data_IF_221040003047
#
_entry.id   IF_221040003047
#
_cell.length_a   1.000
_cell.length_b   1.000
_cell.length_c   1.000
_cell.angle_alpha   90.00
_cell.angle_beta   90.00
_cell.angle_gamma   90.00
#
_symmetry.space_group_name_H-M   'P 1'
#
loop_
_entity.id
_entity.type
_entity.pdbx_description
1 polymer ?
#
# COMPACT_ATOMS: atom_id res chain seq x y z
N UNK A 1 10.03 33.04 7.08
CA UNK A 1 10.11 31.83 8.25
C UNK A 1 11.41 30.69 6.98
N UNK A 2 11.82 30.28 7.54
CA UNK A 2 13.12 29.70 7.06
C UNK A 2 12.90 27.57 7.12
N UNK A 3 13.35 26.94 6.14
CA UNK A 3 13.34 25.74 5.99
C UNK A 3 13.45 24.76 7.06
N UNK A 4 14.17 24.80 8.35
CA UNK A 4 14.44 24.43 9.59
C UNK A 4 12.90 24.91 10.44
N UNK A 5 12.70 25.92 10.27
CA UNK A 5 11.45 26.45 11.22
C UNK A 5 9.91 25.90 10.79
N UNK A 6 10.03 25.25 8.90
CA UNK A 6 8.53 24.75 8.77
C UNK A 6 9.36 23.35 9.24
N UNK A 7 9.97 22.76 9.55
CA UNK A 7 10.24 21.16 9.64
C UNK A 7 10.09 20.79 11.17
N UNK A 8 10.61 21.66 12.38
CA UNK A 8 10.47 21.90 13.57
C UNK A 8 8.73 22.07 13.68
N UNK A 9 8.33 22.98 13.25
CA UNK A 9 6.73 22.85 13.08
C UNK A 9 6.15 21.30 12.92
N UNK A 10 6.45 20.98 11.53
CA UNK A 10 5.90 19.67 11.04
C UNK A 10 5.76 18.47 11.76
N UNK A 11 6.89 18.61 12.55
CA UNK A 11 7.03 17.35 13.57
C UNK A 11 6.91 17.56 14.65
N UNK A 12 6.55 18.88 15.70
CA UNK A 12 5.98 18.82 16.67
C UNK A 12 4.88 19.07 16.78
N UNK A 13 3.82 18.82 15.50
CA UNK A 13 2.52 18.61 15.78
C UNK A 13 1.71 17.25 15.31
N UNK A 14 1.56 16.61 16.24
CA UNK A 14 0.67 15.20 16.50
C UNK A 14 0.54 14.78 15.31
N UNK A 15 -0.34 15.43 15.00
CA UNK A 15 -1.34 15.07 13.66
C UNK A 15 -1.01 14.80 12.73
N UNK A 16 0.05 15.68 12.18
CA UNK A 16 0.98 15.87 10.68
C UNK A 16 1.69 14.35 10.77
N UNK A 17 2.57 14.71 12.06
CA UNK A 17 3.35 13.33 12.94
C UNK A 17 2.39 11.51 11.96
N UNK A 18 1.30 11.37 12.92
CA UNK A 18 0.57 10.43 12.46
C UNK A 18 -0.35 10.46 10.95
N UNK A 19 -0.58 11.21 10.19
CA UNK A 19 -1.04 11.23 9.09
C UNK A 19 0.90 10.58 8.17
N UNK A 20 1.66 11.13 8.32
CA UNK A 20 2.71 10.78 7.48
C UNK A 20 3.20 9.09 7.88
N UNK A 21 3.00 9.01 9.22
CA UNK A 21 3.27 7.65 9.55
C UNK A 21 2.18 6.47 8.57
N UNK A 22 1.03 7.11 9.20
CA UNK A 22 -0.26 6.31 7.89
C UNK A 22 -0.09 5.91 6.60
N UNK A 23 0.52 6.91 6.10
CA UNK A 23 0.63 7.66 4.72
C UNK A 23 1.88 6.69 4.07
N UNK A 24 2.82 6.35 5.04
CA UNK A 24 4.29 5.50 4.54
C UNK A 24 3.66 3.80 4.90
N UNK A 25 2.84 3.85 6.07
CA UNK A 25 2.67 2.41 6.36
C UNK A 25 1.55 2.09 5.47
N UNK A 26 0.45 2.69 4.09
CA UNK A 26 0.09 2.07 3.22
C UNK A 26 0.47 2.02 2.16
N UNK A 27 1.55 2.73 1.92
CA UNK A 27 3.07 2.93 0.65
C UNK A 27 3.40 1.91 0.49
N UNK A 28 3.96 0.84 2.21
CA UNK A 28 4.45 -0.26 2.52
C UNK A 28 3.92 -1.26 1.73
N UNK A 29 2.47 -1.45 2.53
CA UNK A 29 1.11 -2.20 2.34
C UNK A 29 1.05 -2.61 0.61
N UNK A 30 0.74 -1.05 0.14
CA UNK A 30 0.91 -1.07 -1.61
C UNK A 30 2.06 -2.16 -2.14
N UNK A 31 3.46 -1.63 -1.65
CA UNK A 31 4.61 -2.88 -2.31
C UNK A 31 4.09 -3.87 -1.67
N UNK A 32 3.91 -4.44 -0.90
CA UNK A 32 3.12 -5.97 -0.33
C UNK A 32 2.23 -6.67 -1.43
N UNK A 33 1.35 -6.03 -1.46
CA UNK A 33 0.14 -5.94 -2.41
C UNK A 33 0.95 -6.89 -3.67
N UNK A 34 1.53 -5.62 -4.67
CA UNK A 34 2.50 -5.98 -5.36
C UNK A 34 2.89 -7.02 -5.56
N UNK A 35 3.81 -7.49 -4.28
CA UNK A 35 4.77 -9.03 -4.21
C UNK A 35 3.72 -9.64 -4.51
N UNK A 36 2.47 -9.87 -3.21
CA UNK A 36 1.01 -10.81 -3.86
C UNK A 36 1.47 -11.26 -4.88
N UNK A 37 0.71 -10.73 -6.01
CA UNK A 37 0.52 -10.58 -7.41
C UNK A 37 1.60 -11.73 -7.85
N UNK A 38 2.84 -11.30 -7.79
CA UNK A 38 4.02 -11.99 -8.20
C UNK A 38 4.17 -13.68 -7.41
N UNK A 39 3.63 -13.67 -6.55
CA UNK A 39 3.69 -14.70 -5.72
C UNK A 39 2.67 -15.69 -5.95
N UNK A 40 1.74 -15.33 -6.32
CA UNK A 40 0.32 -15.71 -6.58
C UNK A 40 0.58 -16.90 -8.13
N UNK A 41 1.50 -15.79 -8.92
CA UNK A 41 1.87 -16.28 -10.33
C UNK A 41 2.84 -17.00 -10.96
N UNK A 42 4.14 -17.25 -9.35
CA UNK A 42 4.83 -18.48 -9.46
C UNK A 42 4.31 -19.22 -9.08
N UNK A 43 3.14 -19.52 -7.62
CA UNK A 43 2.88 -20.49 -7.17
C UNK A 43 1.98 -21.19 -8.38
N UNK A 44 1.15 -20.74 -9.04
CA UNK A 44 0.73 -21.12 -10.31
C UNK A 44 1.11 -22.40 -11.12
N UNK A 45 2.55 -21.55 -11.05
CA UNK A 45 3.57 -22.52 -12.14
C UNK A 45 3.46 -24.06 -11.78
N UNK A 46 4.00 -24.21 -10.40
CA UNK A 46 4.16 -25.26 -9.26
C UNK A 46 3.07 -26.37 -8.85
N UNK A 47 1.88 -25.75 -8.93
CA UNK A 47 0.42 -26.34 -8.48
C UNK A 47 -0.71 -25.92 -9.71
N UNK A 48 -0.07 -27.00 -10.62
CA UNK A 48 -1.84 -27.28 -11.55
C UNK A 48 -2.88 -27.47 -10.95
N UNK A 49 -3.53 -26.46 -10.28
CA UNK A 49 -5.24 -26.83 -9.75
C UNK A 49 -6.46 -26.01 -9.95
N UNK A 50 -7.68 -26.67 -9.76
CA UNK A 50 -8.55 -26.13 -10.23
C UNK A 50 -8.83 -24.11 -9.48
N UNK A 51 -8.14 -24.00 -8.50
CA UNK A 51 -8.05 -22.60 -7.82
C UNK A 51 -7.39 -21.76 -8.79
N UNK A 52 -6.46 -21.78 -9.69
CA UNK A 52 -5.36 -20.94 -10.43
C UNK A 52 -5.78 -19.96 -10.95
N UNK A 53 -6.81 -19.86 -11.56
CA UNK A 53 -7.52 -18.53 -12.29
C UNK A 53 -8.49 -17.81 -10.91
N UNK A 54 -9.16 -18.76 -10.25
CA UNK A 54 -9.44 -17.42 -8.95
C UNK A 54 -8.46 -16.87 -8.06
N UNK A 55 -7.12 -17.25 -7.79
CA UNK A 55 -6.35 -16.77 -6.90
C UNK A 55 -5.55 -16.00 -7.77
N UNK A 56 -5.11 -15.59 -8.98
CA UNK A 56 -4.67 -14.88 -9.97
C UNK A 56 -5.50 -13.86 -10.29
N UNK A 57 -7.11 -13.74 -10.75
CA UNK A 57 -8.00 -12.74 -10.31
C UNK A 57 -7.94 -12.02 -8.35
N UNK A 58 -8.04 -12.98 -7.80
CA UNK A 58 -8.12 -12.37 -6.08
C UNK A 58 -7.02 -11.53 -5.94
N UNK A 59 -5.92 -12.36 -6.39
CA UNK A 59 -4.69 -11.18 -6.20
C UNK A 59 -4.50 -10.00 -6.56
N UNK A 60 -5.32 -9.71 -8.27
CA UNK A 60 -4.96 -8.46 -9.13
C UNK A 60 -6.37 -7.55 -8.71
N UNK A 61 -7.59 -8.24 -7.89
CA UNK A 61 -8.50 -7.41 -7.08
C UNK A 61 -8.15 -6.57 -5.97
N UNK A 62 -7.07 -7.37 -5.05
CA UNK A 62 -6.79 -7.17 -4.20
C UNK A 62 -5.67 -6.13 -4.18
N UNK A 63 -4.59 -5.96 -5.39
CA UNK A 63 -4.16 -4.84 -5.77
C UNK A 63 -4.65 -3.72 -6.69
N UNK A 64 -5.61 -3.82 -6.97
CA UNK A 64 -6.64 -2.72 -7.22
C UNK A 64 -7.02 -1.80 -6.05
N UNK A 65 -7.59 -2.89 -5.29
CA UNK A 65 -8.39 -2.28 -3.77
C UNK A 65 -6.65 -1.43 -3.13
N UNK A 66 -5.70 -2.23 -2.69
CA UNK A 66 -4.67 -1.92 -2.12
C UNK A 66 -4.05 -0.19 -2.79
N UNK A 67 -4.18 -0.02 -4.34
CA UNK A 67 -4.00 1.24 -4.76
C UNK A 67 -5.30 2.14 -4.62
N UNK A 68 -6.81 1.42 -4.25
CA UNK A 68 -7.84 2.58 -4.32
C UNK A 68 -7.70 2.86 -2.76
N UNK A 69 -7.15 2.33 -1.72
CA UNK A 69 -7.38 2.06 -0.33
C UNK A 69 -5.90 3.52 -0.52
N UNK A 70 -4.90 3.43 -0.94
CA UNK A 70 -4.01 4.21 -0.80
C UNK A 70 -3.93 5.55 -1.44
N UNK A 71 -4.77 5.85 -2.77
CA UNK A 71 -5.52 7.17 -3.38
C UNK A 71 -6.52 7.82 -2.27
N UNK A 72 -7.72 7.16 -1.62
CA UNK A 72 -7.99 7.37 -0.50
C UNK A 72 -7.21 8.44 0.11
N UNK A 73 -6.43 7.57 0.99
CA UNK A 73 -5.96 7.92 2.37
C UNK A 73 -5.32 8.88 1.69
N UNK A 74 -4.40 9.58 0.46
CA UNK A 74 -3.63 10.85 0.17
C UNK A 74 -5.04 11.86 0.08
N UNK A 75 -6.19 11.13 0.34
CA UNK A 75 -7.25 12.81 -0.34
C UNK A 75 -8.41 13.13 1.52
N UNK A 76 -7.53 12.05 2.05
CA UNK A 76 -8.94 12.45 3.67
C UNK A 76 -7.97 12.57 4.55
N UNK A 77 -6.46 11.50 4.67
CA UNK A 77 -5.64 12.00 5.46
C UNK A 77 -4.88 13.17 5.58
#
# INVERSE_FOLDING_TARGET
>A
MNLVTVLERLLSDPWIFLKILFLMGFFIYLAFAVIVVRQVKLMSQTLNGILDLPLKMIAWIHLLVAIGVFLLALIVL
#
